data_IF_864261684864
#
_entry.id   IF_864261684864
#
_cell.length_a   1.000
_cell.length_b   1.000
_cell.length_c   1.000
_cell.angle_alpha   90.00
_cell.angle_beta   90.00
_cell.angle_gamma   90.00
#
_symmetry.space_group_name_H-M   'P 1'
#
loop_
_entity.id
_entity.type
_entity.pdbx_description
1 polymer ?
2 polymer ?
3 non-polymer ?
4 water ?
#
# COMPACT_ATOMS: atom_id res chain seq x y z
N UNK A 9 2.27 -11.13 -4.54
CA UNK A 9 2.41 -12.46 -3.84
C UNK A 9 3.83 -12.95 -4.00
N UNK A 10 4.59 -12.95 -2.89
CA UNK A 10 5.95 -13.47 -2.85
C UNK A 10 5.93 -14.95 -2.45
N UNK A 11 6.67 -15.80 -3.16
CA UNK A 11 6.77 -17.22 -2.80
C UNK A 11 5.60 -18.05 -3.26
N UNK A 12 4.81 -17.52 -4.17
CA UNK A 12 3.59 -18.16 -4.67
C UNK A 12 3.79 -18.91 -5.94
N UNK A 13 2.70 -19.16 -6.67
CA UNK A 13 2.75 -19.82 -7.99
C UNK A 13 1.72 -19.18 -8.93
N UNK A 14 1.93 -19.31 -10.22
CA UNK A 14 1.00 -18.70 -11.15
C UNK A 14 -0.24 -19.57 -11.13
N UNK A 15 -1.39 -18.97 -10.79
CA UNK A 15 -2.63 -19.73 -10.66
C UNK A 15 -3.00 -20.28 -12.00
N UNK A 16 -3.63 -21.44 -12.03
CA UNK A 16 -4.27 -21.92 -13.26
C UNK A 16 -5.30 -20.88 -13.67
N UNK A 17 -5.47 -20.71 -14.97
CA UNK A 17 -6.35 -19.69 -15.55
C UNK A 17 -7.77 -19.75 -15.00
N UNK A 18 -8.26 -18.59 -14.56
CA UNK A 18 -9.60 -18.47 -14.01
C UNK A 18 -9.94 -19.47 -12.88
N UNK A 19 -8.91 -20.07 -12.24
CA UNK A 19 -9.16 -21.00 -11.13
C UNK A 19 -9.59 -20.30 -9.84
N UNK A 20 -9.32 -19.00 -9.72
CA UNK A 20 -9.85 -18.15 -8.64
C UNK A 20 -10.92 -17.22 -9.26
N UNK A 21 -12.11 -17.74 -9.58
CA UNK A 21 -13.01 -16.95 -10.42
C UNK A 21 -13.71 -15.78 -9.69
N UNK A 22 -13.46 -15.67 -8.41
CA UNK A 22 -14.04 -14.63 -7.59
C UNK A 22 -13.06 -13.43 -7.47
N UNK A 23 -11.81 -13.60 -7.91
CA UNK A 23 -10.81 -12.55 -7.81
C UNK A 23 -11.06 -11.45 -8.86
N UNK A 24 -11.03 -10.20 -8.41
CA UNK A 24 -11.11 -9.05 -9.30
C UNK A 24 -9.89 -8.19 -9.16
N UNK A 25 -9.65 -7.37 -10.19
CA UNK A 25 -8.60 -6.37 -10.14
C UNK A 25 -9.28 -5.02 -10.08
N UNK A 26 -8.89 -4.17 -9.12
CA UNK A 26 -9.44 -2.81 -9.11
C UNK A 26 -8.50 -1.95 -9.94
N UNK A 27 -9.05 -1.26 -10.92
CA UNK A 27 -8.24 -0.52 -11.89
C UNK A 27 -8.74 0.92 -12.03
N UNK A 28 -7.61 2.02 -11.72
CA UNK A 28 -7.93 3.42 -11.91
C UNK A 28 -7.07 3.99 -13.04
N UNK A 29 -6.73 3.17 -14.03
CA UNK A 29 -5.80 3.51 -15.13
C UNK A 29 -4.69 2.47 -15.22
N UNK A 30 -4.55 1.72 -14.13
CA UNK A 30 -3.70 0.55 -14.03
C UNK A 30 -4.23 -0.19 -12.79
N UNK A 31 -3.87 -1.47 -12.66
CA UNK A 31 -4.10 -2.24 -11.44
C UNK A 31 -3.46 -1.58 -10.21
N UNK A 32 -4.20 -1.55 -9.11
CA UNK A 32 -3.65 -1.03 -7.84
C UNK A 32 -4.07 -1.84 -6.59
N UNK A 33 -5.15 -2.60 -6.70
CA UNK A 33 -5.67 -3.39 -5.59
C UNK A 33 -6.47 -4.55 -6.15
N UNK A 34 -6.73 -5.55 -5.29
CA UNK A 34 -7.60 -6.67 -5.60
C UNK A 34 -8.94 -6.49 -4.91
N UNK A 35 -9.87 -7.39 -5.21
CA UNK A 35 -11.18 -7.46 -4.57
C UNK A 35 -11.75 -8.87 -4.69
N UNK A 36 -12.86 -9.13 -4.00
CA UNK A 36 -13.53 -10.44 -4.04
C UNK A 36 -15.02 -10.29 -4.39
N UNK A 37 -15.48 -11.07 -5.35
CA UNK A 37 -16.89 -11.01 -5.77
C UNK A 37 -17.69 -11.87 -4.79
N UNK A 38 -18.62 -11.26 -4.05
CA UNK A 38 -19.42 -12.02 -3.06
C UNK A 38 -20.88 -12.22 -3.46
N UNK A 39 -21.36 -11.43 -4.41
CA UNK A 39 -22.58 -11.72 -5.20
C UNK A 39 -22.50 -10.98 -6.56
N UNK A 40 -23.50 -11.14 -7.44
CA UNK A 40 -23.37 -10.68 -8.82
C UNK A 40 -23.15 -9.18 -9.01
N UNK A 41 -23.54 -8.40 -8.03
CA UNK A 41 -23.37 -6.94 -8.04
C UNK A 41 -22.40 -6.32 -7.02
N UNK A 42 -21.84 -7.11 -6.11
CA UNK A 42 -21.05 -6.56 -4.99
C UNK A 42 -19.71 -7.22 -4.85
N UNK A 43 -18.72 -6.38 -4.61
CA UNK A 43 -17.34 -6.78 -4.39
C UNK A 43 -16.91 -6.25 -3.04
N UNK A 44 -16.06 -7.02 -2.37
CA UNK A 44 -15.51 -6.65 -1.08
C UNK A 44 -14.00 -6.46 -1.29
N UNK A 45 -13.46 -5.38 -0.71
CA UNK A 45 -12.07 -5.01 -0.85
C UNK A 45 -11.60 -4.35 0.43
N UNK A 46 -10.39 -3.77 0.38
CA UNK A 46 -9.86 -3.07 1.54
C UNK A 46 -10.22 -1.59 1.44
N UNK A 47 -10.43 -0.95 2.58
CA UNK A 47 -10.88 0.45 2.59
C UNK A 47 -9.77 1.45 2.19
N UNK A 48 -8.50 1.07 2.34
CA UNK A 48 -7.38 1.92 1.92
C UNK A 48 -7.16 1.81 0.39
N UNK A 49 -7.82 0.86 -0.25
CA UNK A 49 -8.00 0.87 -1.69
C UNK A 49 -9.07 1.85 -2.17
N UNK A 50 -9.57 2.73 -1.31
CA UNK A 50 -10.65 3.62 -1.69
C UNK A 50 -10.18 4.65 -2.72
N UNK A 51 -10.93 4.80 -3.81
CA UNK A 51 -10.84 5.97 -4.69
C UNK A 51 -12.19 6.39 -5.16
N UNK A 52 -12.26 7.63 -5.61
CA UNK A 52 -13.51 8.17 -6.11
C UNK A 52 -13.88 7.56 -7.47
N UNK A 53 -12.90 7.01 -8.19
CA UNK A 53 -13.08 6.41 -9.52
C UNK A 53 -12.35 5.08 -9.56
N UNK A 54 -13.10 4.00 -9.69
CA UNK A 54 -12.56 2.64 -9.75
C UNK A 54 -13.27 1.89 -10.89
N UNK A 55 -12.50 1.19 -11.72
CA UNK A 55 -13.06 0.22 -12.64
C UNK A 55 -12.72 -1.22 -12.14
N UNK A 56 -13.72 -2.08 -12.06
CA UNK A 56 -13.52 -3.46 -11.57
C UNK A 56 -13.40 -4.39 -12.75
N UNK A 57 -12.39 -5.25 -12.75
CA UNK A 57 -12.15 -6.11 -13.92
C UNK A 57 -12.25 -7.58 -13.48
N UNK A 58 -13.29 -8.27 -13.95
CA UNK A 58 -13.55 -9.65 -13.54
C UNK A 58 -13.13 -10.51 -14.67
N UNK A 59 -12.80 -12.15 -14.27
CA UNK A 59 -12.50 -12.92 -15.46
C UNK A 59 -11.07 -12.77 -15.91
N UNK A 60 -10.28 -12.02 -15.15
CA UNK A 60 -8.91 -11.76 -15.55
C UNK A 60 -8.00 -12.88 -15.12
N UNK A 61 -7.00 -13.12 -15.96
CA UNK A 61 -5.88 -13.95 -15.61
C UNK A 61 -4.66 -13.11 -15.96
N UNK A 62 -4.40 -12.86 -17.25
CA UNK A 62 -3.32 -11.91 -17.64
C UNK A 62 -3.85 -10.49 -17.74
N UNK A 63 -3.49 -9.63 -16.78
CA UNK A 63 -4.08 -8.29 -16.69
C UNK A 63 -3.59 -7.32 -17.76
N UNK A 64 -2.58 -7.70 -18.54
CA UNK A 64 -2.06 -6.82 -19.60
C UNK A 64 -2.43 -7.28 -21.00
N UNK A 65 -3.19 -8.36 -21.09
CA UNK A 65 -3.57 -8.95 -22.38
C UNK A 65 -5.05 -9.29 -22.37
N UNK A 66 -5.76 -8.89 -23.40
CA UNK A 66 -7.18 -9.23 -23.51
C UNK A 66 -7.27 -10.65 -23.99
N UNK A 67 -7.75 -11.55 -23.12
CA UNK A 67 -7.82 -12.98 -23.49
C UNK A 67 -9.21 -13.52 -23.80
N UNK A 68 -10.25 -12.77 -23.43
CA UNK A 68 -11.63 -13.08 -23.84
C UNK A 68 -12.59 -13.50 -22.74
N UNK A 69 -12.17 -13.58 -21.49
CA UNK A 69 -13.15 -13.88 -20.42
C UNK A 69 -13.38 -12.72 -19.48
N UNK A 70 -12.83 -11.57 -19.85
CA UNK A 70 -12.89 -10.36 -19.06
C UNK A 70 -14.25 -9.72 -19.09
N UNK A 71 -14.66 -9.16 -17.95
CA UNK A 71 -15.78 -8.23 -17.90
C UNK A 71 -15.27 -7.00 -17.15
N UNK A 72 -15.38 -5.85 -17.77
CA UNK A 72 -14.90 -4.57 -17.21
C UNK A 72 -16.14 -3.80 -16.83
N UNK A 73 -16.32 -3.46 -15.55
CA UNK A 73 -17.58 -2.83 -15.05
C UNK A 73 -17.19 -1.75 -14.06
N UNK A 74 -17.70 -0.52 -14.27
CA UNK A 74 -17.31 0.58 -13.42
C UNK A 74 -17.93 0.36 -12.02
N UNK A 75 -17.20 0.79 -10.98
CA UNK A 75 -17.74 0.85 -9.64
C UNK A 75 -18.81 1.92 -9.61
N UNK A 76 -19.96 1.60 -9.03
CA UNK A 76 -21.04 2.56 -8.86
C UNK A 76 -21.08 3.09 -7.41
N UNK A 77 -21.30 2.20 -6.44
CA UNK A 77 -21.26 2.57 -5.01
C UNK A 77 -19.95 2.14 -4.42
N UNK A 78 -19.37 3.01 -3.60
CA UNK A 78 -18.02 2.79 -3.06
C UNK A 78 -18.06 3.19 -1.60
N UNK A 79 -18.20 2.21 -0.72
CA UNK A 79 -18.54 2.47 0.67
C UNK A 79 -17.52 1.85 1.60
N UNK A 80 -16.74 2.70 2.25
CA UNK A 80 -15.83 2.25 3.28
C UNK A 80 -16.57 2.07 4.60
N UNK A 81 -16.06 1.17 5.42
CA UNK A 81 -16.62 0.94 6.74
C UNK A 81 -16.60 2.28 7.47
N UNK A 82 -17.70 2.64 8.17
CA UNK A 82 -17.80 3.96 8.81
C UNK A 82 -16.74 4.22 9.88
N UNK A 83 -16.19 3.15 10.44
CA UNK A 83 -15.22 3.22 11.50
C UNK A 83 -13.81 2.88 11.01
N UNK A 84 -13.63 2.86 9.69
CA UNK A 84 -12.29 2.70 9.17
C UNK A 84 -11.38 3.80 9.75
N UNK A 85 -10.20 3.40 10.19
CA UNK A 85 -9.15 4.36 10.55
C UNK A 85 -7.94 4.15 9.64
N UNK A 86 -7.58 5.19 8.90
CA UNK A 86 -6.50 5.12 7.90
C UNK A 86 -5.09 5.06 8.48
N UNK A 87 -4.89 5.59 9.67
CA UNK A 87 -3.62 5.46 10.37
C UNK A 87 -3.40 4.03 10.96
N UNK A 88 -4.34 3.51 11.73
CA UNK A 88 -4.22 2.14 12.32
C UNK A 88 -4.68 1.02 11.39
N UNK A 89 -5.47 1.36 10.37
CA UNK A 89 -6.01 0.37 9.42
C UNK A 89 -7.01 -0.58 10.12
N UNK A 90 -7.58 -0.11 11.22
CA UNK A 90 -8.67 -0.82 11.82
C UNK A 90 -9.92 -0.72 10.95
N UNK A 91 -10.71 -1.78 10.94
CA UNK A 91 -11.89 -1.91 10.07
C UNK A 91 -11.54 -1.56 8.63
N UNK A 92 -10.63 -2.32 8.05
CA UNK A 92 -10.12 -2.03 6.72
C UNK A 92 -10.92 -2.83 5.68
N UNK A 93 -12.17 -2.42 5.49
CA UNK A 93 -13.05 -3.14 4.58
C UNK A 93 -13.91 -2.15 3.82
N UNK A 94 -14.23 -2.52 2.59
CA UNK A 94 -14.96 -1.68 1.67
C UNK A 94 -15.84 -2.55 0.82
N UNK A 95 -16.97 -1.99 0.44
CA UNK A 95 -17.86 -2.63 -0.52
C UNK A 95 -17.97 -1.78 -1.77
N UNK A 96 -17.97 -2.46 -2.92
CA UNK A 96 -18.22 -1.84 -4.22
C UNK A 96 -19.46 -2.48 -4.83
N UNK A 97 -20.40 -1.66 -5.24
CA UNK A 97 -21.53 -2.14 -6.01
C UNK A 97 -21.25 -1.80 -7.46
N UNK A 98 -21.31 -2.82 -8.30
CA UNK A 98 -21.02 -2.68 -9.71
C UNK A 98 -22.19 -1.95 -10.35
N UNK A 99 -21.92 -1.16 -11.39
CA UNK A 99 -22.97 -0.43 -12.12
C UNK A 99 -23.84 -1.31 -13.02
N UNK A 100 -23.38 -2.52 -13.32
CA UNK A 100 -24.24 -3.59 -13.85
C UNK A 100 -23.79 -4.93 -13.28
N UNK A 101 -24.73 -5.89 -13.13
CA UNK A 101 -24.37 -7.20 -12.57
C UNK A 101 -23.38 -7.89 -13.47
N UNK A 102 -22.42 -8.58 -12.88
CA UNK A 102 -21.52 -9.41 -13.66
C UNK A 102 -22.32 -10.58 -14.22
N UNK A 103 -21.91 -11.07 -15.39
CA UNK A 103 -22.44 -12.31 -15.94
C UNK A 103 -21.69 -13.45 -15.27
N UNK A 104 -22.40 -14.24 -14.47
CA UNK A 104 -21.79 -15.38 -13.77
C UNK A 104 -21.61 -16.57 -14.70
N UNK A 105 -20.42 -17.17 -14.66
CA UNK A 105 -20.11 -18.37 -15.46
C UNK A 105 -18.97 -19.10 -14.77
N UNK A 106 -18.35 -20.07 -15.44
CA UNK A 106 -17.26 -20.83 -14.83
C UNK A 106 -16.02 -19.97 -14.45
N UNK A 107 -15.78 -18.88 -15.18
CA UNK A 107 -14.64 -17.94 -14.96
C UNK A 107 -14.90 -16.70 -14.07
N UNK A 108 -16.17 -16.37 -13.83
CA UNK A 108 -16.54 -15.26 -12.98
C UNK A 108 -17.62 -15.82 -12.04
N UNK A 109 -17.28 -15.97 -10.76
CA UNK A 109 -18.14 -16.64 -9.79
C UNK A 109 -18.02 -16.04 -8.41
N UNK A 110 -18.99 -16.35 -7.55
CA UNK A 110 -19.06 -15.75 -6.22
C UNK A 110 -18.33 -16.59 -5.20
N UNK A 111 -17.83 -15.95 -4.16
CA UNK A 111 -17.29 -16.67 -3.01
C UNK A 111 -18.16 -16.38 -1.81
N UNK A 112 -18.44 -17.45 -1.08
CA UNK A 112 -19.32 -17.41 0.08
C UNK A 112 -18.67 -16.61 1.23
N UNK A 113 -19.49 -15.80 1.91
CA UNK A 113 -19.11 -15.20 3.19
C UNK A 113 -18.96 -16.31 4.22
N UNK A 114 -18.26 -16.05 5.34
CA UNK A 114 -17.98 -17.06 6.35
C UNK A 114 -19.17 -17.36 7.29
N UNK A 115 -19.45 -18.66 7.52
CA UNK A 115 -20.56 -19.19 8.40
C UNK A 115 -20.18 -19.44 9.85
N UNK A 116 -18.28 -18.78 10.06
CA UNK A 116 -17.75 -18.53 11.37
C UNK A 116 -16.31 -18.21 11.15
N UNK A 117 -15.65 -17.80 12.21
CA UNK A 117 -14.25 -17.42 12.14
C UNK A 117 -13.43 -18.70 11.94
N UNK A 118 -12.30 -18.56 11.28
CA UNK A 118 -11.45 -19.71 10.99
C UNK A 118 -10.50 -19.99 12.14
N UNK A 119 -10.24 -21.27 12.40
CA UNK A 119 -9.28 -21.67 13.42
C UNK A 119 -7.89 -21.38 12.89
N UNK A 120 -6.71 -21.21 14.54
CA UNK A 120 -5.36 -21.23 14.04
C UNK A 120 -5.15 -22.50 13.21
N UNK A 121 -4.36 -22.38 12.15
CA UNK A 121 -3.91 -23.54 11.38
C UNK A 121 -4.76 -23.88 10.17
N UNK A 122 -5.92 -23.26 10.03
CA UNK A 122 -6.75 -23.49 8.85
C UNK A 122 -6.01 -22.97 7.63
N UNK A 123 -6.10 -23.72 6.53
CA UNK A 123 -5.36 -23.42 5.31
C UNK A 123 -6.18 -22.53 4.42
N UNK A 124 -5.56 -21.49 3.89
CA UNK A 124 -6.29 -20.57 3.03
C UNK A 124 -5.61 -20.42 1.71
N UNK A 125 -6.35 -19.93 0.73
CA UNK A 125 -5.78 -19.54 -0.53
C UNK A 125 -5.80 -18.02 -0.65
N UNK A 126 -4.67 -17.47 -1.04
CA UNK A 126 -4.49 -16.03 -1.11
C UNK A 126 -3.96 -15.73 -2.48
N UNK A 127 -4.45 -14.65 -3.10
CA UNK A 127 -4.14 -14.43 -4.51
C UNK A 127 -4.12 -12.96 -4.90
N UNK A 128 -3.31 -12.64 -5.91
CA UNK A 128 -3.28 -11.28 -6.44
C UNK A 128 -2.23 -11.05 -7.48
N UNK A 129 -2.21 -9.82 -7.98
CA UNK A 129 -1.21 -9.41 -8.97
C UNK A 129 -0.21 -8.44 -8.36
N UNK A 130 0.02 -8.55 -7.06
CA UNK A 130 1.02 -7.71 -6.37
C UNK A 130 2.45 -8.11 -6.66
N UNK A 131 3.37 -7.29 -6.16
CA UNK A 131 4.82 -7.56 -6.17
C UNK A 131 5.17 -9.00 -5.80
N UNK A 132 6.05 -9.64 -6.56
CA UNK A 132 6.45 -11.03 -6.32
C UNK A 132 7.85 -11.13 -5.65
N UNK A 133 8.41 -9.99 -5.25
CA UNK A 133 9.77 -9.94 -4.67
C UNK A 133 9.78 -9.32 -3.27
N UNK A 134 10.65 -9.82 -2.41
CA UNK A 134 10.78 -9.31 -1.03
C UNK A 134 11.86 -8.26 -0.91
N UNK A 135 12.79 -8.24 -1.85
CA UNK A 135 13.78 -7.19 -2.02
C UNK A 135 13.62 -6.71 -3.47
N UNK A 136 13.22 -5.46 -3.64
CA UNK A 136 12.99 -4.90 -4.98
C UNK A 136 11.54 -5.07 -5.37
N UNK A 137 11.25 -4.92 -6.66
CA UNK A 137 9.88 -4.86 -7.15
C UNK A 137 9.71 -5.59 -8.47
N UNK A 138 8.64 -6.36 -8.59
CA UNK A 138 8.29 -7.05 -9.83
C UNK A 138 6.78 -7.29 -9.87
N UNK A 139 6.12 -6.70 -10.87
CA UNK A 139 4.66 -6.75 -10.98
C UNK A 139 4.24 -7.68 -12.14
N UNK A 140 3.51 -8.76 -11.82
CA UNK A 140 3.21 -9.79 -12.76
C UNK A 140 1.99 -9.51 -13.62
N UNK A 141 2.04 -9.92 -14.88
CA UNK A 141 0.83 -9.96 -15.72
C UNK A 141 -0.18 -11.02 -15.25
N UNK A 142 0.33 -12.17 -14.78
CA UNK A 142 -0.52 -13.33 -14.41
C UNK A 142 -0.80 -13.41 -12.92
N UNK A 143 -2.07 -13.70 -12.60
CA UNK A 143 -2.52 -13.86 -11.22
C UNK A 143 -1.66 -14.87 -10.46
N UNK A 144 -1.22 -14.48 -9.26
CA UNK A 144 -0.37 -15.33 -8.42
C UNK A 144 -1.19 -15.93 -7.28
N UNK A 145 -0.88 -17.17 -6.89
CA UNK A 145 -1.58 -17.89 -5.81
C UNK A 145 -0.62 -18.29 -4.68
N UNK A 146 -1.11 -18.31 -3.44
CA UNK A 146 -0.34 -18.80 -2.31
C UNK A 146 -1.19 -19.56 -1.28
N UNK A 147 -0.79 -20.77 -0.93
CA UNK A 147 -1.49 -21.49 0.13
C UNK A 147 -0.77 -21.23 1.45
N UNK A 148 -1.53 -20.79 2.45
CA UNK A 148 -0.92 -20.36 3.71
C UNK A 148 -1.86 -20.58 4.90
N UNK A 149 -1.29 -20.91 6.08
CA UNK A 149 -2.12 -21.18 7.24
C UNK A 149 -2.45 -19.92 8.01
N UNK A 150 -3.63 -19.89 8.62
CA UNK A 150 -4.00 -18.85 9.58
C UNK A 150 -3.09 -19.02 10.80
N UNK A 151 -2.54 -17.91 11.30
CA UNK A 151 -1.61 -17.94 12.44
C UNK A 151 -2.32 -17.62 13.74
N UNK A 152 -1.77 -18.12 14.85
CA UNK A 152 -2.40 -17.88 16.15
C UNK A 152 -2.45 -16.39 16.44
N UNK A 153 -3.46 -16.02 17.23
CA UNK A 153 -3.62 -14.66 17.75
C UNK A 153 -2.34 -14.25 18.48
N UNK A 154 -1.75 -15.21 19.18
CA UNK A 154 -0.52 -15.01 19.94
C UNK A 154 0.70 -14.65 19.06
N UNK A 155 0.87 -15.36 17.96
CA UNK A 155 1.99 -15.14 17.03
C UNK A 155 1.83 -13.83 16.32
N UNK A 156 0.62 -13.58 15.86
CA UNK A 156 0.26 -12.35 15.20
C UNK A 156 0.59 -11.11 16.07
N UNK A 157 0.06 -11.09 17.28
CA UNK A 157 0.25 -9.97 18.19
C UNK A 157 1.69 -9.82 18.64
N UNK A 158 2.41 -10.94 18.73
CA UNK A 158 3.83 -10.93 19.00
C UNK A 158 4.66 -10.27 17.91
N UNK A 159 4.24 -10.42 16.67
CA UNK A 159 5.01 -9.93 15.53
C UNK A 159 4.88 -8.43 15.41
N UNK A 160 3.75 -7.90 15.88
CA UNK A 160 3.41 -6.51 15.69
C UNK A 160 2.85 -5.93 16.97
N UNK A 161 3.70 -5.79 18.00
CA UNK A 161 3.19 -5.32 19.29
C UNK A 161 2.52 -3.97 19.16
N UNK A 162 1.32 -3.83 19.72
CA UNK A 162 0.57 -2.58 19.69
C UNK A 162 -0.26 -2.31 18.45
N UNK A 163 -0.21 -3.18 17.44
CA UNK A 163 -0.81 -2.84 16.15
C UNK A 163 -1.92 -3.77 15.65
N UNK A 164 -2.20 -4.84 16.41
CA UNK A 164 -3.20 -5.84 16.03
C UNK A 164 -4.49 -5.68 16.84
N UNK A 165 -5.57 -5.25 16.19
CA UNK A 165 -6.87 -5.16 16.85
C UNK A 165 -7.61 -6.50 16.71
N UNK A 166 -8.78 -6.62 17.31
CA UNK A 166 -9.59 -7.84 17.18
C UNK A 166 -10.20 -7.97 15.80
N UNK A 167 -9.96 -6.99 14.92
CA UNK A 167 -10.45 -7.05 13.53
C UNK A 167 -9.36 -7.44 12.53
N UNK A 168 -8.26 -7.97 13.06
CA UNK A 168 -7.10 -8.37 12.25
C UNK A 168 -6.68 -9.78 12.57
N UNK A 169 -6.32 -10.53 11.53
CA UNK A 169 -5.68 -11.83 11.71
C UNK A 169 -4.41 -11.88 10.85
N UNK A 170 -3.46 -12.72 11.26
CA UNK A 170 -2.24 -12.95 10.50
C UNK A 170 -2.31 -14.28 9.80
N UNK A 171 -1.84 -14.29 8.57
CA UNK A 171 -1.84 -15.50 7.77
C UNK A 171 -0.52 -15.56 7.03
N UNK A 172 0.04 -16.75 6.97
CA UNK A 172 1.35 -16.95 6.39
C UNK A 172 2.20 -17.60 7.45
N UNK A 173 3.94 -17.10 7.18
CA UNK A 173 5.02 -17.88 7.73
C UNK A 173 5.92 -16.94 8.51
N UNK A 174 6.05 -17.24 9.79
CA UNK A 174 6.98 -16.50 10.67
C UNK A 174 8.38 -16.51 10.09
N UNK A 175 8.76 -17.63 9.47
CA UNK A 175 10.06 -17.70 8.80
C UNK A 175 10.18 -16.85 7.51
N UNK A 176 9.09 -16.22 7.07
CA UNK A 176 9.12 -15.41 5.84
C UNK A 176 9.25 -16.29 4.61
N UNK A 177 9.69 -15.69 3.50
CA UNK A 177 9.84 -16.40 2.22
C UNK A 177 8.98 -15.79 1.14
N UNK A 178 7.12 -16.49 2.11
CA UNK A 178 5.84 -16.60 1.46
C UNK A 178 4.91 -15.62 2.12
N UNK A 179 4.36 -14.71 1.32
CA UNK A 179 3.56 -13.61 1.88
C UNK A 179 2.82 -12.92 0.73
N UNK A 180 1.81 -12.14 1.07
CA UNK A 180 1.27 -11.18 0.11
C UNK A 180 2.11 -9.92 0.16
N UNK A 181 1.84 -8.98 -0.75
CA UNK A 181 2.65 -7.78 -0.88
C UNK A 181 1.89 -6.63 -1.55
N UNK A 182 2.59 -5.51 -1.74
CA UNK A 182 1.97 -4.32 -2.33
C UNK A 182 1.36 -4.70 -3.68
N UNK A 183 0.17 -4.19 -3.96
CA UNK A 183 -0.57 -4.56 -5.18
C UNK A 183 -1.58 -5.69 -4.97
N UNK A 184 -1.42 -6.47 -3.88
CA UNK A 184 -2.38 -7.48 -3.44
C UNK A 184 -3.48 -6.96 -2.51
N UNK A 185 -3.33 -5.76 -1.94
CA UNK A 185 -4.34 -5.19 -1.02
C UNK A 185 -5.77 -5.28 -1.53
N UNK A 186 -6.69 -5.61 -0.61
CA UNK A 186 -8.10 -5.80 -0.91
C UNK A 186 -8.50 -7.19 -1.41
N UNK A 187 -7.52 -8.01 -1.73
CA UNK A 187 -7.78 -9.32 -2.29
C UNK A 187 -8.18 -10.36 -1.25
N UNK A 188 -8.52 -11.57 -1.75
CA UNK A 188 -9.07 -12.68 -0.96
C UNK A 188 -8.06 -13.52 -0.24
N UNK A 189 -8.41 -13.84 1.00
CA UNK A 189 -7.95 -15.04 1.70
C UNK A 189 -9.15 -16.01 1.82
N UNK A 190 -9.14 -17.11 1.09
CA UNK A 190 -10.27 -18.02 1.08
C UNK A 190 -9.90 -19.34 1.72
N UNK A 191 -10.61 -19.71 2.78
CA UNK A 191 -10.29 -20.91 3.57
C UNK A 191 -11.55 -21.74 3.64
N UNK A 192 -11.48 -22.95 3.08
CA UNK A 192 -12.62 -23.86 3.01
C UNK A 192 -13.85 -23.23 2.36
N UNK A 193 -13.67 -22.73 1.15
CA UNK A 193 -14.78 -22.18 0.38
C UNK A 193 -15.37 -20.92 0.97
N UNK A 194 -14.82 -20.46 2.09
CA UNK A 194 -15.16 -19.15 2.62
C UNK A 194 -13.97 -18.22 2.42
N UNK A 195 -14.68 -16.53 2.50
CA UNK A 195 -13.75 -15.41 2.55
C UNK A 195 -13.52 -15.04 3.99
N UNK A 196 -12.33 -15.30 4.49
CA UNK A 196 -12.01 -15.06 5.90
C UNK A 196 -11.08 -13.88 6.07
N UNK A 197 -10.48 -13.43 4.97
CA UNK A 197 -9.52 -12.34 5.02
C UNK A 197 -9.47 -11.47 3.78
N UNK A 198 -9.07 -10.23 4.01
CA UNK A 198 -8.81 -9.27 2.99
C UNK A 198 -7.37 -8.82 3.17
N UNK A 199 -6.58 -8.87 2.09
CA UNK A 199 -5.21 -8.36 2.16
C UNK A 199 -5.25 -6.96 2.70
N UNK A 200 -4.41 -6.70 3.72
CA UNK A 200 -4.39 -5.39 4.38
C UNK A 200 -2.98 -4.81 4.53
N UNK A 201 -2.12 -5.41 5.34
CA UNK A 201 -0.79 -4.82 5.55
C UNK A 201 0.29 -5.72 6.14
N UNK A 202 1.53 -5.23 6.14
CA UNK A 202 2.67 -5.85 6.81
C UNK A 202 3.92 -4.96 6.87
N UNK A 203 4.90 -5.32 7.70
CA UNK A 203 6.24 -4.69 7.66
C UNK A 203 7.11 -5.37 6.61
N UNK A 204 7.28 -4.47 5.05
CA UNK A 204 7.86 -5.29 3.97
C UNK A 204 6.91 -6.38 3.53
N UNK A 205 7.49 -7.38 2.88
CA UNK A 205 6.80 -8.56 2.48
C UNK A 205 7.73 -9.74 2.60
N UNK A 206 7.20 -10.84 3.13
CA UNK A 206 7.90 -12.13 3.12
C UNK A 206 9.12 -12.14 4.03
N UNK A 207 9.20 -10.97 5.30
CA UNK A 207 10.33 -10.87 6.20
C UNK A 207 10.05 -11.75 7.41
N UNK A 208 11.13 -12.17 8.05
CA UNK A 208 11.06 -13.04 9.20
C UNK A 208 10.30 -12.30 10.31
N UNK A 209 9.39 -13.03 10.96
CA UNK A 209 8.60 -12.49 12.06
C UNK A 209 7.72 -11.31 11.68
N UNK A 210 7.45 -11.13 10.39
CA UNK A 210 6.56 -10.05 9.92
C UNK A 210 5.57 -10.61 8.90
N UNK A 211 4.61 -11.42 9.40
CA UNK A 211 3.61 -12.02 8.54
C UNK A 211 2.60 -11.02 8.07
N UNK A 212 1.86 -11.40 7.02
CA UNK A 212 0.77 -10.64 6.48
C UNK A 212 -0.34 -10.49 7.49
N UNK A 213 -0.93 -9.29 7.52
CA UNK A 213 -2.03 -8.99 8.41
C UNK A 213 -3.23 -8.71 7.52
N UNK A 214 -4.38 -9.26 7.92
CA UNK A 214 -5.56 -9.35 7.04
C UNK A 214 -6.78 -8.95 7.81
N UNK A 215 -7.73 -8.33 7.13
CA UNK A 215 -8.98 -7.89 7.76
C UNK A 215 -9.79 -9.15 8.06
N UNK A 216 -10.27 -9.25 9.29
CA UNK A 216 -10.99 -10.40 9.77
C UNK A 216 -12.47 -10.35 9.33
N UNK A 217 -12.75 -10.97 8.19
CA UNK A 217 -14.04 -10.85 7.54
C UNK A 217 -15.19 -11.34 8.41
N UNK A 218 -14.98 -12.42 9.17
CA UNK A 218 -16.03 -12.99 10.03
C UNK A 218 -16.66 -11.98 11.00
N UNK A 219 -15.93 -10.92 11.34
CA UNK A 219 -16.46 -9.84 12.16
C UNK A 219 -17.48 -8.94 11.46
N UNK A 220 -17.59 -8.99 10.14
CA UNK A 220 -18.36 -7.96 9.41
C UNK A 220 -19.57 -8.50 8.65
N UNK A 221 -19.89 -9.77 8.79
CA UNK A 221 -20.96 -10.41 7.99
C UNK A 221 -22.24 -9.58 8.04
N UNK A 222 -22.63 -9.19 9.25
CA UNK A 222 -23.77 -8.36 9.43
C UNK A 222 -23.62 -6.98 8.81
N UNK A 223 -22.43 -6.40 8.86
CA UNK A 223 -22.25 -5.08 8.24
C UNK A 223 -22.48 -5.20 6.73
N UNK A 224 -21.95 -6.27 6.18
CA UNK A 224 -22.02 -6.52 4.75
C UNK A 224 -23.45 -6.76 4.33
N UNK A 225 -24.08 -7.77 4.89
CA UNK A 225 -25.50 -8.07 4.59
C UNK A 225 -26.38 -6.82 4.70
N UNK A 226 -26.19 -6.01 5.74
CA UNK A 226 -26.99 -4.78 5.91
C UNK A 226 -26.69 -3.72 4.85
N UNK A 227 -25.42 -3.52 4.53
CA UNK A 227 -25.03 -2.55 3.50
C UNK A 227 -25.60 -2.94 2.13
N UNK A 228 -25.52 -4.21 1.80
CA UNK A 228 -26.16 -4.71 0.59
C UNK A 228 -27.64 -4.42 0.56
N UNK A 229 -28.34 -4.78 1.63
CA UNK A 229 -29.80 -4.68 1.66
C UNK A 229 -30.27 -3.22 1.59
N UNK A 230 -29.49 -2.30 2.16
CA UNK A 230 -29.84 -0.86 2.20
C UNK A 230 -29.46 -0.09 0.93
N UNK A 231 -28.72 -0.74 0.03
CA UNK A 231 -28.25 -0.10 -1.19
C UNK A 231 -28.67 -0.91 -2.44
N UNK B 2 -6.23 11.32 -2.89
CA UNK B 2 -5.97 11.18 -4.36
C UNK B 2 -4.76 10.31 -4.60
N UNK B 3 -4.63 9.79 -5.80
CA UNK B 3 -3.43 9.06 -6.19
C UNK B 3 -2.30 10.05 -6.49
N UNK B 4 -1.12 9.75 -5.98
CA UNK B 4 0.07 10.59 -6.21
C UNK B 4 0.84 10.14 -7.47
N UNK B 5 1.02 11.08 -8.40
CA UNK B 5 1.64 10.76 -9.69
C UNK B 5 3.04 11.35 -9.79
N UNK B 6 3.88 10.65 -10.54
CA UNK B 6 5.20 11.14 -10.94
C UNK B 6 5.09 12.12 -12.11
N UNK B 7 6.23 12.59 -12.59
CA UNK B 7 6.26 13.65 -13.63
C UNK B 7 5.93 13.11 -14.99
N UNK B 8 6.05 11.80 -15.18
CA UNK B 8 5.60 11.15 -16.41
C UNK B 8 4.12 10.81 -16.36
N UNK B 9 3.46 11.22 -15.28
CA UNK B 9 2.04 11.02 -15.12
C UNK B 9 1.67 9.71 -14.46
N UNK B 10 2.66 8.83 -14.23
CA UNK B 10 2.42 7.51 -13.67
C UNK B 10 2.36 7.51 -12.12
N UNK B 11 1.50 6.64 -11.54
CA UNK B 11 1.36 6.66 -10.10
C UNK B 11 2.67 6.30 -9.40
N UNK B 12 3.02 7.03 -8.34
CA UNK B 12 4.26 6.79 -7.58
C UNK B 12 4.14 5.48 -6.84
N UNK B 13 5.18 4.64 -6.91
CA UNK B 13 5.04 3.28 -6.35
C UNK B 13 5.25 3.25 -4.84
N UNK B 14 4.57 2.29 -4.22
CA UNK B 14 4.62 2.06 -2.79
C UNK B 14 5.64 0.97 -2.49
N UNK B 15 6.65 1.36 -1.72
CA UNK B 15 7.72 0.47 -1.30
C UNK B 15 8.39 -0.18 -2.51
N UNK B 16 8.63 0.63 -3.53
CA UNK B 16 9.22 0.17 -4.79
C UNK B 16 9.66 1.34 -5.67
N UNK B 17 10.61 1.10 -6.57
CA UNK B 17 11.14 2.15 -7.48
C UNK B 17 11.97 3.20 -6.76
N UNK B 18 12.31 4.29 -7.47
CA UNK B 18 13.19 5.33 -6.95
C UNK B 18 12.84 6.67 -7.59
N UNK B 19 12.70 7.72 -6.78
CA UNK B 19 12.32 9.05 -7.24
C UNK B 19 13.25 10.11 -6.68
N UNK B 20 13.55 11.12 -7.49
CA UNK B 20 14.09 12.37 -6.98
C UNK B 20 12.91 13.22 -6.55
N UNK B 21 13.03 13.84 -5.39
CA UNK B 21 12.08 14.83 -4.95
C UNK B 21 12.60 16.19 -5.41
N UNK B 22 11.96 16.74 -6.43
CA UNK B 22 12.43 17.98 -7.08
C UNK B 22 11.54 19.16 -6.74
N UNK B 23 12.11 20.37 -6.84
CA UNK B 23 11.25 21.56 -6.69
C UNK B 23 10.28 21.61 -7.86
N UNK B 24 9.07 22.10 -7.61
CA UNK B 24 8.00 22.09 -8.62
C UNK B 24 8.18 23.08 -9.78
N UNK B 25 9.27 23.87 -9.79
CA UNK B 25 9.40 25.00 -10.74
C UNK B 25 9.48 24.55 -12.19
N UNK B 29 17.95 26.03 -6.78
CA UNK B 29 17.99 24.74 -6.06
C UNK B 29 17.63 23.54 -6.92
N UNK B 30 18.10 22.36 -6.51
CA UNK B 30 17.87 21.10 -7.21
C UNK B 30 17.01 20.17 -6.37
N UNK B 31 17.28 18.87 -6.46
CA UNK B 31 16.49 17.86 -5.75
C UNK B 31 17.01 17.59 -4.36
N UNK B 32 16.17 17.02 -3.49
CA UNK B 32 16.62 16.71 -2.13
C UNK B 32 17.73 15.66 -2.13
N UNK B 33 18.70 15.87 -1.23
CA UNK B 33 19.73 14.89 -0.90
C UNK B 33 20.09 15.04 0.58
N UNK B 34 21.38 15.04 0.88
CA UNK B 34 21.85 15.11 2.26
C UNK B 34 22.95 16.17 2.38
N UNK B 35 23.00 16.88 3.50
CA UNK B 35 24.19 17.69 3.82
C UNK B 35 24.51 17.67 5.30
N UNK B 36 25.77 17.94 5.59
CA UNK B 36 26.33 17.81 6.92
C UNK B 36 26.03 19.06 7.74
N UNK B 37 25.31 18.87 8.84
CA UNK B 37 24.91 20.00 9.68
C UNK B 37 24.88 19.59 11.16
N UNK B 38 26.02 19.71 11.83
CA UNK B 38 26.20 19.25 13.22
C UNK B 38 25.92 17.76 13.34
N UNK B 39 26.27 17.01 12.30
CA UNK B 39 26.03 15.56 12.25
C UNK B 39 27.30 14.75 12.50
N UNK B 40 28.42 15.44 12.77
CA UNK B 40 29.72 14.79 12.89
C UNK B 40 30.43 14.80 11.55
N UNK B 41 30.73 13.61 11.02
CA UNK B 41 31.42 13.49 9.73
C UNK B 41 30.48 13.36 8.51
N UNK B 42 29.42 12.57 8.63
CA UNK B 42 28.55 12.25 7.48
C UNK B 42 27.44 13.27 7.27
N UNK B 43 27.05 13.51 6.00
CA UNK B 43 25.82 14.26 5.79
C UNK B 43 24.64 13.40 6.21
N UNK B 44 23.98 13.81 7.28
CA UNK B 44 22.82 13.07 7.83
C UNK B 44 21.52 13.88 7.78
N UNK B 45 21.59 15.13 7.33
CA UNK B 45 20.45 16.03 7.32
C UNK B 45 19.90 16.20 5.90
N UNK B 46 18.59 16.02 5.76
CA UNK B 46 17.93 16.17 4.45
C UNK B 46 18.03 17.64 3.97
N UNK B 47 18.60 17.82 2.78
CA UNK B 47 18.78 19.14 2.17
C UNK B 47 18.49 19.10 0.69
N UNK B 48 18.09 20.24 0.17
CA UNK B 48 17.93 20.43 -1.24
C UNK B 48 19.31 20.78 -1.82
N UNK B 49 19.75 20.04 -2.83
CA UNK B 49 21.02 20.35 -3.48
C UNK B 49 20.97 21.79 -4.01
N UNK B 50 22.11 22.50 -3.96
CA UNK B 50 22.11 23.94 -4.30
C UNK B 50 21.92 24.24 -5.79
N UNK B 51 22.41 23.33 -6.64
CA UNK B 51 22.61 23.64 -8.05
C UNK B 51 21.34 23.34 -8.82
N UNK B 52 21.05 24.20 -9.81
CA UNK B 52 19.75 24.15 -10.47
C UNK B 52 19.72 23.06 -11.55
N UNK B 53 19.43 21.84 -11.10
CA UNK B 53 19.35 20.66 -11.95
C UNK B 53 18.29 19.72 -11.33
N UNK B 54 17.56 18.96 -12.19
CA UNK B 54 16.56 17.99 -11.72
C UNK B 54 17.14 16.67 -11.17
N UNK B 55 18.03 16.77 -10.19
CA UNK B 55 18.72 15.61 -9.63
C UNK B 55 18.82 15.74 -8.12
N UNK B 56 19.00 14.60 -7.45
CA UNK B 56 19.15 14.54 -5.98
C UNK B 56 19.62 13.16 -5.57
N UNK B 57 19.33 12.73 -4.35
CA UNK B 57 19.51 11.32 -4.00
C UNK B 57 18.17 10.63 -4.24
N UNK B 58 18.18 9.44 -4.83
CA UNK B 58 16.89 8.77 -5.03
C UNK B 58 16.23 8.38 -3.71
N UNK B 59 14.91 8.50 -3.69
CA UNK B 59 14.07 8.22 -2.53
C UNK B 59 13.06 7.12 -2.87
N UNK B 60 12.66 6.37 -1.85
CA UNK B 60 11.60 5.38 -1.97
C UNK B 60 10.57 5.65 -0.89
N UNK B 61 9.29 5.59 -1.25
CA UNK B 61 8.19 5.86 -0.30
C UNK B 61 7.49 4.58 0.08
N UNK B 62 7.09 4.46 1.36
CA UNK B 62 6.62 3.16 1.90
C UNK B 62 5.48 3.26 2.90
N UNK B 63 4.34 2.68 2.56
CA UNK B 63 3.29 2.46 3.56
C UNK B 63 3.24 0.98 3.81
N UNK B 64 2.90 0.62 5.03
CA UNK B 64 2.73 -0.80 5.38
C UNK B 64 1.46 -1.38 4.70
N UNK B 65 0.55 -0.52 4.28
CA UNK B 65 -0.64 -0.98 3.52
C UNK B 65 -0.24 -1.54 2.16
N UNK B 66 -0.90 -2.61 1.74
CA UNK B 66 -0.43 -3.33 0.56
C UNK B 66 -1.08 -2.91 -0.77
N UNK B 67 -1.31 -1.60 -0.91
CA UNK B 67 -1.68 -0.99 -2.20
C UNK B 67 -0.43 -0.77 -3.04
N UNK B 68 -0.59 -0.79 -4.37
CA UNK B 68 0.57 -0.77 -5.29
C UNK B 68 1.26 0.58 -5.34
N UNK B 69 0.50 1.63 -5.09
CA UNK B 69 1.06 2.94 -5.18
C UNK B 69 0.60 3.86 -4.06
N UNK B 70 1.22 5.03 -4.04
CA UNK B 70 1.04 6.05 -3.01
C UNK B 70 -0.18 6.95 -3.22
N UNK B 71 -1.00 7.10 -2.16
CA UNK B 71 -2.12 8.04 -2.16
C UNK B 71 -1.87 9.09 -1.07
N UNK B 72 -2.65 10.16 -1.09
CA UNK B 72 -2.49 11.24 -0.10
C UNK B 72 -3.03 10.86 1.27
N UNK B 73 -3.77 9.75 1.36
CA UNK B 73 -4.34 9.29 2.64
C UNK B 73 -3.41 8.30 3.38
N UNK B 74 -2.35 7.84 2.72
CA UNK B 74 -1.46 6.83 3.31
C UNK B 74 -0.48 7.43 4.33
N UNK B 75 -0.07 6.63 5.32
CA UNK B 75 0.98 7.04 6.26
C UNK B 75 2.31 6.46 5.78
N UNK B 76 3.33 7.30 5.65
CA UNK B 76 4.57 6.90 4.99
C UNK B 76 5.81 6.90 5.85
N UNK B 77 6.69 5.96 5.51
CA UNK B 77 8.11 6.10 5.71
C UNK B 77 8.80 6.45 4.39
N UNK B 78 9.93 7.13 4.50
CA UNK B 78 10.63 7.65 3.35
C UNK B 78 12.10 7.38 3.63
N UNK B 79 12.82 6.82 2.66
CA UNK B 79 14.24 6.57 2.81
C UNK B 79 15.00 6.86 1.51
N UNK B 80 16.23 7.33 1.64
CA UNK B 80 17.10 7.39 0.48
C UNK B 80 17.58 5.98 0.16
N UNK B 81 17.38 5.57 -1.09
CA UNK B 81 17.71 4.23 -1.51
C UNK B 81 19.19 4.13 -1.79
N UNK B 82 19.78 5.25 -2.23
CA UNK B 82 21.23 5.40 -2.37
C UNK B 82 21.69 6.63 -1.58
N UNK B 83 22.85 6.50 -0.94
CA UNK B 83 23.42 7.57 -0.12
C UNK B 83 24.96 7.32 0.10
N UNK B 84 25.67 8.32 0.64
CA UNK B 84 27.10 8.11 0.92
C UNK B 84 27.37 6.82 1.71
N UNK B 85 28.49 6.15 1.39
CA UNK B 85 28.83 4.83 1.98
C UNK B 85 28.97 4.86 3.49
N UNK B 86 29.04 6.06 4.03
CA UNK B 86 29.18 6.27 5.45
C UNK B 86 27.83 6.38 6.15
N UNK B 87 26.80 6.83 5.42
CA UNK B 87 25.45 7.00 5.98
C UNK B 87 24.87 5.69 6.54
N UNK B 88 23.90 5.79 7.48
CA UNK B 88 23.18 4.61 8.01
C UNK B 88 22.35 3.85 6.98
N UNK B 89 22.02 2.63 7.35
CA UNK B 89 21.29 1.71 6.49
C UNK B 89 20.18 1.04 7.30
N UNK B 90 18.91 1.26 6.92
CA UNK B 90 18.44 2.15 5.83
C UNK B 90 18.67 3.64 6.14
N UNK B 91 18.61 4.46 5.10
CA UNK B 91 18.80 5.90 5.23
C UNK B 91 17.45 6.53 5.43
N UNK B 92 16.78 6.11 6.50
CA UNK B 92 15.40 6.42 6.74
C UNK B 92 15.23 7.79 7.36
N UNK B 93 14.22 8.52 6.89
CA UNK B 93 13.95 9.86 7.38
C UNK B 93 13.31 9.85 8.76
N UNK B 94 13.78 10.75 9.62
CA UNK B 94 13.15 10.97 10.93
C UNK B 94 13.54 12.29 11.60
N UNK B 95 12.62 12.79 12.43
CA UNK B 95 12.87 14.00 13.20
C UNK B 95 13.00 13.64 14.68
N UNK B 105 14.16 25.53 14.76
CA UNK B 105 13.86 24.60 13.67
C UNK B 105 14.35 23.19 13.98
N UNK B 106 13.47 22.21 13.80
CA UNK B 106 13.79 20.80 14.02
C UNK B 106 13.87 20.12 12.66
N UNK B 107 15.08 19.66 12.26
CA UNK B 107 15.29 19.18 10.91
C UNK B 107 15.02 17.70 10.76
N UNK B 108 14.94 17.29 9.49
CA UNK B 108 14.79 15.89 9.09
C UNK B 108 16.18 15.29 8.85
N UNK B 109 16.50 14.23 9.57
CA UNK B 109 17.76 13.52 9.42
C UNK B 109 17.49 12.07 9.03
N UNK B 110 18.55 11.30 8.78
CA UNK B 110 18.40 9.88 8.48
C UNK B 110 18.91 9.01 9.63
N UNK B 111 18.33 7.81 9.77
CA UNK B 111 18.62 6.95 10.92
C UNK B 111 18.24 5.48 10.72
N UNK B 112 18.80 4.63 11.57
CA UNK B 112 18.50 3.18 11.61
C UNK B 112 17.33 2.83 12.52
N UNK B 113 17.38 3.36 13.74
CA UNK B 113 16.48 2.98 14.84
C UNK B 113 15.10 2.46 14.40
N UNK B 114 14.68 1.35 15.02
CA UNK B 114 13.48 0.58 14.65
C UNK B 114 12.21 1.43 14.49
N UNK B 115 11.98 2.35 15.43
CA UNK B 115 10.84 3.31 15.42
C UNK B 115 9.78 3.07 14.32
N UNK B 116 8.76 2.30 14.68
CA UNK B 116 7.72 1.84 13.74
C UNK B 116 6.56 2.83 13.52
N UNK B 117 6.90 4.07 13.18
CA UNK B 117 5.95 5.20 13.23
C UNK B 117 5.19 5.48 11.92
N UNK B 118 5.90 5.65 10.82
CA UNK B 118 5.31 6.17 9.56
C UNK B 118 4.65 7.56 9.71
N UNK B 119 5.45 8.58 10.01
CA UNK B 119 4.89 9.89 10.31
C UNK B 119 4.74 10.86 9.12
N UNK B 120 5.13 10.44 7.90
CA UNK B 120 5.06 11.32 6.73
C UNK B 120 3.85 11.01 5.85
N UNK B 121 3.34 12.04 5.18
CA UNK B 121 2.37 11.84 4.11
C UNK B 121 2.72 12.79 2.99
N UNK B 122 2.16 12.52 1.80
CA UNK B 122 2.19 13.45 0.69
C UNK B 122 0.78 14.04 0.55
N UNK B 123 0.71 15.35 0.38
CA UNK B 123 -0.56 16.03 0.17
C UNK B 123 -0.54 16.79 -1.14
N UNK B 124 -1.70 16.96 -1.75
CA UNK B 124 -1.83 17.87 -2.88
C UNK B 124 -1.41 19.27 -2.44
N UNK B 125 -0.75 20.00 -3.34
CA UNK B 125 -0.40 21.39 -3.12
C UNK B 125 -0.58 22.08 -4.47
N UNK B 126 -1.67 22.81 -4.59
CA UNK B 126 -2.10 23.38 -5.86
C UNK B 126 -2.02 22.30 -6.94
N UNK B 127 -1.11 22.45 -7.90
CA UNK B 127 -1.09 21.51 -9.01
C UNK B 127 -0.11 20.36 -8.78
N UNK B 128 0.73 20.49 -7.74
CA UNK B 128 1.77 19.52 -7.46
C UNK B 128 1.54 18.93 -6.06
N UNK B 129 2.60 18.75 -5.25
CA UNK B 129 2.46 18.21 -3.88
C UNK B 129 3.35 18.92 -2.86
N UNK B 130 3.11 18.59 -1.59
CA UNK B 130 4.01 18.95 -0.50
C UNK B 130 4.17 17.72 0.39
N UNK B 131 5.19 17.77 1.26
CA UNK B 131 5.39 16.75 2.27
C UNK B 131 4.98 17.32 3.63
N UNK B 132 4.33 16.47 4.42
CA UNK B 132 3.91 16.82 5.77
C UNK B 132 4.49 15.82 6.77
N UNK B 133 4.57 16.26 8.02
CA UNK B 133 4.97 15.43 9.14
C UNK B 133 3.84 15.47 10.14
N UNK B 134 3.47 14.28 10.62
CA UNK B 134 2.33 14.07 11.50
C UNK B 134 2.77 13.39 12.80
N UNK B 135 1.94 13.52 13.82
CA UNK B 135 2.22 12.89 15.11
C UNK B 135 1.68 11.47 15.15
N UNK B 142 -5.44 12.94 12.89
CA UNK B 142 -4.03 12.97 12.51
C UNK B 142 -3.55 14.40 12.21
N UNK B 143 -2.92 15.04 13.19
CA UNK B 143 -2.46 16.41 13.07
C UNK B 143 -1.08 16.43 12.41
N UNK B 144 -0.98 17.08 11.25
CA UNK B 144 0.27 17.15 10.51
C UNK B 144 0.74 18.58 10.32
N UNK B 145 2.05 18.74 10.16
CA UNK B 145 2.66 20.04 9.90
C UNK B 145 3.38 20.00 8.54
N UNK B 146 3.46 21.15 7.88
CA UNK B 146 4.16 21.25 6.57
C UNK B 146 5.67 21.13 6.75
N UNK B 147 6.32 20.39 5.86
CA UNK B 147 7.78 20.37 5.81
C UNK B 147 8.19 21.42 4.77
N UNK B 148 9.08 22.33 5.17
CA UNK B 148 9.51 23.44 4.33
C UNK B 148 11.02 23.57 4.21
N UNK B 149 11.45 24.54 3.42
CA UNK B 149 12.88 24.84 3.21
C UNK B 149 13.41 25.89 4.21
N UNK B 150 14.33 25.46 5.08
CA UNK B 150 14.80 26.28 6.22
C UNK B 150 15.34 27.65 5.82
N UNK B 151 16.44 27.67 5.09
CA UNK B 151 17.01 28.91 4.57
C UNK B 151 17.01 28.85 3.04
N UNK B 152 16.76 30.02 2.44
CA UNK B 152 16.63 30.14 0.99
C UNK B 152 17.95 30.61 0.36
N UNK B 153 18.96 29.73 0.42
CA UNK B 153 20.30 30.04 -0.08
C UNK B 153 20.91 28.87 -0.86
N UNK B 154 22.23 28.71 -0.79
CA UNK B 154 22.93 27.63 -1.47
C UNK B 154 22.96 26.40 -0.59
N UNK B 155 23.54 26.53 0.60
CA UNK B 155 24.01 25.38 1.39
C UNK B 155 23.24 25.06 2.70
N UNK B 156 22.23 25.86 3.02
CA UNK B 156 21.44 25.64 4.25
C UNK B 156 19.96 25.44 3.94
N UNK B 157 19.66 24.89 2.77
CA UNK B 157 18.28 24.70 2.33
C UNK B 157 17.80 23.35 2.88
N UNK B 158 17.80 23.27 4.20
CA UNK B 158 17.53 22.03 4.91
C UNK B 158 16.04 21.86 4.99
N UNK B 159 15.60 20.62 4.88
CA UNK B 159 14.20 20.30 5.07
C UNK B 159 13.91 20.29 6.56
N UNK B 160 13.04 21.18 7.02
CA UNK B 160 12.63 21.24 8.44
C UNK B 160 11.12 21.47 8.61
N UNK B 161 10.63 21.32 9.84
CA UNK B 161 9.22 21.61 10.15
C UNK B 161 8.93 23.10 10.02
N UNK B 162 7.83 23.43 9.35
CA UNK B 162 7.57 24.80 8.96
C UNK B 162 6.14 25.04 8.53
N UNK B 163 5.24 25.07 9.51
CA UNK B 163 3.81 25.28 9.26
C UNK B 163 3.58 26.45 8.30
N UNK B 164 2.81 26.22 7.24
CA UNK B 164 2.37 27.29 6.36
C UNK B 164 3.33 27.73 5.27
N UNK B 165 4.57 27.25 5.29
CA UNK B 165 5.55 27.52 4.20
C UNK B 165 6.05 26.18 3.62
N UNK B 166 5.13 25.36 3.11
CA UNK B 166 5.54 24.10 2.51
C UNK B 166 6.40 24.26 1.27
N UNK B 167 7.35 23.36 1.12
CA UNK B 167 8.16 23.21 -0.09
C UNK B 167 7.36 22.42 -1.16
N UNK B 168 7.01 23.07 -2.27
CA UNK B 168 6.24 22.40 -3.32
C UNK B 168 7.13 21.50 -4.17
N UNK B 169 6.78 20.22 -4.23
CA UNK B 169 7.62 19.22 -4.91
C UNK B 169 6.87 18.48 -6.00
N UNK B 170 7.64 17.93 -6.92
CA UNK B 170 7.17 16.91 -7.87
C UNK B 170 8.12 15.71 -7.79
N UNK B 171 7.70 14.59 -8.35
CA UNK B 171 8.49 13.38 -8.27
C UNK B 171 8.89 12.87 -9.63
N UNK B 172 10.20 12.90 -9.86
CA UNK B 172 10.81 12.42 -11.09
C UNK B 172 11.32 11.02 -10.80
N UNK B 173 10.76 10.02 -11.49
CA UNK B 173 11.27 8.65 -11.36
C UNK B 173 12.65 8.46 -12.00
N UNK B 174 13.57 7.81 -11.29
CA UNK B 174 14.92 7.50 -11.83
C UNK B 174 14.89 6.27 -12.79
N UNK B 175 15.81 6.21 -13.74
CA UNK B 175 15.82 5.11 -14.73
C UNK B 175 16.79 4.00 -14.35
#
# INVERSE_FOLDING_TARGET
FPTDDDDKIVGGYTCAANSIPYQVSLNSGSHFCGGSLINSQWVVSAAHCYKSRIQVRLGEHNIDVLEGNEQFINAAKIITHPNFNGNTLDNDIMLIKLSSPATLNSRVATVSLPRSCAAAGTECLISGWGNTKSSGSSYPSLLQCLKAPVLSDSSCKSSYPGQITGNMICVGFLEGGKDSCQGDSGGPVVCNGQLQGIVSWGYGCAQKNKPGVYTKVCNYVNWIQQTIAAN
DYTVHDTDGKPVLNNAGQYYILPAKQGKGGGLGLSNDDDGNCPLTVSQTPIDIPIGLPVRFSSRARISHITTALSLNIEFTIAPACAPKPARWRIFDEQSSEKGYTPVKISDDFSSAAPFQIKKFEEDYKLVYCSKSESGERKCVDLGIKIDNEKNRRLVLKEGDPFKVKFKKVDEESSEEWSIV
#
